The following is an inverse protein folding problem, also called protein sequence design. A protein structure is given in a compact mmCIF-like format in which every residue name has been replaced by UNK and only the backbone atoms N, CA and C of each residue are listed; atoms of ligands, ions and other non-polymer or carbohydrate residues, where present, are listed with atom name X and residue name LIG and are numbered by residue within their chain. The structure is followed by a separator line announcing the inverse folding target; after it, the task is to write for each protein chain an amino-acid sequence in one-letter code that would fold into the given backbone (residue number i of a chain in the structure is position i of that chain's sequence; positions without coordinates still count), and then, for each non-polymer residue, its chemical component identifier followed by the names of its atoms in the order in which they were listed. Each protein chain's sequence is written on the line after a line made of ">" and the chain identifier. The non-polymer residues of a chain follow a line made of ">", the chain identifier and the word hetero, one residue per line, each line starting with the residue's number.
data_IF_643553978018
#
_entry.id   IF_643553978018
#
_cell.length_a   1.000
_cell.length_b   1.000
_cell.length_c   1.000
_cell.angle_alpha   90.00
_cell.angle_beta   90.00
_cell.angle_gamma   90.00
#
_symmetry.space_group_name_H-M   'P 1'
#
loop_
_entity.id
_entity.type
_entity.pdbx_description
1 polymer ?
#
# COMPACT_ATOMS: atom_id res chain seq x y z
N UNK A 1 5.19 1.48 -11.78
CA UNK A 1 5.35 1.54 -13.10
C UNK A 1 4.71 1.00 -14.03
N UNK A 2 4.76 -0.01 -14.32
CA UNK A 2 4.23 -1.12 -15.10
C UNK A 2 2.47 0.08 -15.66
N UNK A 3 1.90 -0.16 -14.91
CA UNK A 3 0.36 0.93 -14.56
C UNK A 3 0.44 2.41 -14.74
N UNK A 4 1.71 2.98 -15.34
CA UNK A 4 1.92 3.98 -15.42
C UNK A 4 1.19 5.00 -13.69
N UNK A 5 1.25 4.95 -13.16
CA UNK A 5 0.60 5.34 -12.03
C UNK A 5 1.50 5.82 -10.94
N UNK A 6 2.82 6.40 -11.21
CA UNK A 6 3.80 7.06 -10.59
C UNK A 6 4.28 6.56 -9.59
N UNK A 7 5.50 6.88 -9.11
CA UNK A 7 6.18 6.08 -7.68
C UNK A 7 5.47 6.35 -6.55
N UNK A 8 4.65 7.42 -6.50
CA UNK A 8 4.09 7.45 -4.82
C UNK A 8 3.06 6.57 -4.77
N UNK A 9 2.77 6.26 -3.09
CA UNK A 9 1.90 5.04 -2.98
C UNK A 9 2.00 5.81 -1.53
N UNK A 10 0.41 5.89 -1.45
CA UNK A 10 -0.07 6.22 0.14
C UNK A 10 -0.04 4.58 1.36
N UNK A 11 0.21 4.96 2.08
CA UNK A 11 -0.01 3.30 3.00
C UNK A 11 -0.46 3.93 4.28
N UNK A 12 -1.12 2.64 4.87
CA UNK A 12 -1.06 2.86 6.51
C UNK A 12 -1.83 1.63 7.09
N UNK A 13 -2.32 1.75 8.33
CA UNK A 13 -2.63 0.36 9.22
C UNK A 13 -3.66 0.21 9.98
N UNK A 14 -4.51 -0.50 9.75
CA UNK A 14 -5.60 -1.01 11.42
C UNK A 14 -4.77 -0.85 12.47
N UNK A 15 -5.54 -0.94 13.75
CA UNK A 15 -5.44 -1.21 15.43
C UNK A 15 -4.69 -2.10 15.78
N UNK A 16 -4.94 -3.62 14.76
CA UNK A 16 -4.68 -4.77 15.46
C UNK A 16 -3.10 -4.71 15.68
N UNK A 17 -2.17 -5.50 16.75
CA UNK A 17 -1.37 -5.32 17.31
C UNK A 17 -0.03 -5.70 15.93
N UNK A 18 0.06 -6.69 15.14
CA UNK A 18 0.77 -7.09 14.39
C UNK A 18 0.81 -6.04 12.97
N UNK A 19 -0.34 -5.10 12.73
CA UNK A 19 -0.24 -4.72 11.49
C UNK A 19 0.53 -3.81 11.13
N UNK A 20 0.89 -2.93 12.03
CA UNK A 20 2.72 -2.02 12.52
C UNK A 20 3.51 -3.43 11.79
N UNK A 21 3.97 -4.00 12.19
CA UNK A 21 4.57 -4.79 11.74
C UNK A 21 4.87 -5.38 9.92
N UNK A 22 3.82 -5.86 9.84
CA UNK A 22 3.27 -6.22 8.59
C UNK A 22 3.33 -5.19 7.51
N UNK A 23 2.89 -3.99 8.44
CA UNK A 23 2.86 -2.79 7.06
C UNK A 23 4.81 -1.75 7.15
N UNK A 24 5.68 -2.25 7.85
CA UNK A 24 6.71 -1.95 7.98
C UNK A 24 7.48 -3.05 6.82
N UNK A 25 7.04 -3.87 6.95
CA UNK A 25 7.71 -4.92 5.97
C UNK A 25 7.28 -4.53 4.37
N UNK A 26 5.85 -4.48 4.37
CA UNK A 26 5.15 -3.96 3.45
C UNK A 26 6.03 -2.62 2.15
N UNK A 27 6.04 -1.69 3.26
CA UNK A 27 7.17 -0.24 3.09
C UNK A 27 8.44 -0.73 2.37
N UNK A 28 9.36 -1.69 3.49
CA UNK A 28 10.36 -2.03 2.93
C UNK A 28 10.48 -2.46 1.46
N UNK A 29 10.07 -3.33 1.13
CA UNK A 29 9.23 -4.30 -0.15
C UNK A 29 8.58 -3.20 -1.31
N UNK A 30 7.95 -1.92 -1.13
CA UNK A 30 7.40 -0.60 -1.72
C UNK A 30 8.91 0.18 -1.99
N UNK A 31 9.73 0.27 -0.82
CA UNK A 31 10.83 1.15 -1.07
C UNK A 31 11.79 0.31 -2.10
N UNK A 32 12.52 -0.80 -1.67
CA UNK A 32 13.21 -1.32 -2.93
C UNK A 32 12.83 -1.54 -3.98
N UNK A 33 11.15 -1.82 -4.31
CA UNK A 33 11.39 -1.44 -5.83
C UNK A 33 11.06 0.07 -6.17
N UNK A 34 11.40 1.03 -5.75
CA UNK A 34 11.41 2.43 -5.62
C UNK A 34 10.36 3.11 -5.85
N UNK A 35 9.36 2.61 -4.91
CA UNK A 35 8.04 3.60 -4.33
C UNK A 35 8.33 4.68 -3.47
N UNK A 36 7.91 5.71 -3.90
CA UNK A 36 7.68 6.76 -2.35
C UNK A 36 6.69 6.95 -1.78
N UNK A 37 7.13 5.96 -0.51
CA UNK A 37 6.15 5.74 -0.08
C UNK A 37 5.46 6.98 1.20
N UNK A 38 4.34 6.92 0.99
CA UNK A 38 3.96 8.42 2.10
C UNK A 38 3.15 7.72 3.08
N UNK A 39 3.30 7.15 4.19
CA UNK A 39 2.82 6.64 5.13
C UNK A 39 1.80 7.54 6.27
N UNK A 40 0.49 7.40 6.49
CA UNK A 40 -0.30 7.90 7.47
C UNK A 40 -0.33 7.26 8.79
N UNK A 41 0.03 6.86 9.30
CA UNK A 41 0.14 5.69 9.65
C UNK A 41 -1.43 5.06 10.53
N UNK A 42 -1.89 5.01 11.66
CA UNK A 42 -2.83 4.38 12.21
C UNK A 42 -4.28 5.26 11.61
N UNK A 43 -4.64 4.44 10.72
CA UNK A 43 -6.01 5.44 10.07
C UNK A 43 -7.16 3.98 9.75
N UNK A 44 -7.98 4.42 9.36
CA UNK A 44 -9.45 3.71 8.90
C UNK A 44 -9.12 3.60 7.30
N UNK A 45 -10.05 2.38 6.41
CA UNK A 45 -9.37 2.10 5.18
C UNK A 45 -9.79 3.45 4.07
N UNK A 46 -11.12 4.52 4.85
CA UNK A 46 -11.58 5.59 4.03
C UNK A 46 -10.54 7.13 4.21
N UNK A 47 -9.78 6.41 5.40
CA UNK A 47 -8.73 7.38 5.11
C UNK A 47 -8.05 7.73 4.42
N UNK A 48 -7.46 6.19 4.05
CA UNK A 48 -6.08 5.97 3.55
C UNK A 48 -6.78 6.08 1.74
N UNK A 49 -8.38 5.70 0.91
CA UNK A 49 -8.35 6.38 0.00
C UNK A 49 -8.72 7.66 0.38
N UNK A 50 -9.17 8.71 0.93
CA UNK A 50 -8.91 10.35 0.89
C UNK A 50 -7.73 10.95 1.01
N UNK A 51 -6.29 10.05 1.74
CA UNK A 51 -5.09 10.48 1.55
C UNK A 51 -4.86 10.57 -0.17
N UNK A 52 -5.07 9.27 -0.79
CA UNK A 52 -4.91 9.64 -2.38
C UNK A 52 -5.42 10.61 -2.86
N UNK A 53 -6.33 11.68 -2.63
CA UNK A 53 -6.49 12.82 -3.15
C UNK A 53 -5.71 13.68 -2.67
N UNK A 54 -5.64 13.85 -1.16
CA UNK A 54 -5.28 15.06 -0.31
C UNK A 54 -3.70 15.22 -0.75
N UNK A 55 -3.04 14.25 -1.18
CA UNK A 55 -1.21 14.09 -1.30
C UNK A 55 -1.02 13.69 -2.79
N UNK A 56 -2.48 14.06 -3.30
CA UNK A 56 -1.98 13.86 -4.78
C UNK A 56 -1.56 12.59 -5.39
N UNK A 57 -1.84 11.51 -4.77
CA UNK A 57 -1.15 9.87 -4.87
C UNK A 57 -2.31 9.45 -5.80
N UNK A 58 -1.94 8.62 -6.85
CA UNK A 58 -2.55 7.33 -7.36
C UNK A 58 -2.98 6.04 -6.84
N UNK A 59 -1.83 5.82 -6.02
CA UNK A 59 -1.66 4.22 -5.82
C UNK A 59 -2.03 4.16 -3.95
N UNK A 60 -2.34 3.30 -3.48
CA UNK A 60 -2.58 2.61 -2.21
C UNK A 60 -2.66 1.53 -1.41
N UNK A 61 -1.75 1.47 -0.38
CA UNK A 61 -1.99 -0.18 0.07
C UNK A 61 -1.90 0.12 1.58
N UNK A 62 -3.19 -0.32 1.83
CA UNK A 62 -3.44 0.08 3.74
C UNK A 62 -3.64 -1.62 4.26
N UNK A 63 -2.97 -1.70 5.20
CA UNK A 63 -2.88 -2.99 5.86
C UNK A 63 -4.29 -3.37 6.62
N UNK A 64 -5.23 -4.08 6.62
CA UNK A 64 -6.66 -4.24 7.21
C UNK A 64 -6.89 -5.64 6.78
N UNK A 65 -7.42 -6.30 7.78
CA UNK A 65 -8.72 -7.17 7.46
C UNK A 65 -9.91 -7.29 7.32
N UNK A 66 -10.30 -5.66 7.53
CA UNK A 66 -11.52 -5.02 7.18
C UNK A 66 -13.08 -5.97 8.39
N UNK A 67 -13.43 -6.72 8.24
CA UNK A 67 -14.14 -7.23 9.03
C UNK A 67 -14.06 -8.69 9.98
N UNK A 68 -12.92 -9.14 9.28
CA UNK A 68 -12.43 -10.39 9.95
C UNK A 68 -11.67 -10.62 11.24
N UNK A 69 -11.62 -11.70 12.15
CA UNK A 69 -11.14 -11.11 13.34
C UNK A 69 -9.97 -11.32 13.68
N UNK A 70 -9.34 -11.00 14.43
CA UNK A 70 -8.02 -10.90 15.42
C UNK A 70 -7.57 -12.42 14.84
N UNK A 71 -6.25 -12.33 14.14
CA UNK A 71 -5.39 -13.31 13.85
C UNK A 71 -5.11 -13.21 12.06
N UNK A 72 -6.04 -13.26 11.59
CA UNK A 72 -6.55 -12.36 9.55
C UNK A 72 -5.70 -10.95 9.77
N UNK A 73 -5.15 -10.92 8.63
CA UNK A 73 -4.22 -9.75 8.04
C UNK A 73 -4.55 -9.49 6.32
N UNK A 74 -3.94 -8.33 6.34
CA UNK A 74 -4.32 -8.24 4.45
C UNK A 74 -3.71 -6.86 4.39
N UNK A 75 -4.19 -6.48 2.77
CA UNK A 75 -3.35 -5.32 2.27
C UNK A 75 -4.40 -5.21 0.81
N UNK A 76 -5.76 -3.99 1.59
CA UNK A 76 -6.28 -2.98 0.45
C UNK A 76 -4.98 -2.40 -0.53
N UNK A 77 -5.37 -2.43 -1.65
CA UNK A 77 -4.11 -2.43 -2.66
C UNK A 77 -4.78 -1.59 -4.03
N UNK A 78 -4.35 -0.46 -4.55
CA UNK A 78 -4.81 -0.09 -5.56
C UNK A 78 -4.28 0.97 -6.40
N UNK A 79 -3.83 1.16 -7.76
CA UNK A 79 -3.22 2.18 -8.32
C UNK A 79 -3.98 3.06 -9.01
N UNK A 80 -5.45 3.33 -8.69
CA UNK A 80 -5.71 4.65 -9.57
C UNK A 80 -7.30 5.26 -8.65
N UNK A 81 -6.84 6.28 -7.97
CA UNK A 81 -8.00 6.91 -7.01
C UNK A 81 -9.17 6.81 -7.27
N UNK A 82 -10.35 6.35 -6.25
CA UNK A 82 -10.13 5.22 -4.97
C UNK A 82 -9.85 4.16 -5.44
N UNK A 83 -9.75 3.31 -6.57
CA UNK A 83 -10.01 2.23 -6.40
C UNK A 83 -8.82 1.03 -5.77
N UNK A 84 -9.40 -0.02 -5.82
CA UNK A 84 -8.59 -1.72 -5.57
C UNK A 84 -8.68 -2.00 -6.88
N UNK A 85 -7.25 -2.75 -6.50
CA UNK A 85 -7.38 -3.72 -7.60
C UNK A 85 -8.39 -4.81 -7.52
N UNK A 86 -8.74 -5.03 -8.70
CA UNK A 86 -10.14 -6.18 -9.55
C UNK A 86 -8.80 -7.21 -9.51
N UNK A 87 -10.15 -7.84 -10.39
CA UNK A 87 -9.73 -9.71 -10.53
C UNK A 87 -7.85 -9.67 -11.38
N UNK A 88 -8.52 -8.29 -12.70
CA UNK A 88 -7.38 -8.80 -13.27
C UNK A 88 -5.58 -8.25 -13.02
N UNK A 89 -5.85 -6.50 -12.23
CA UNK A 89 -4.49 -6.79 -11.57
C UNK A 89 -4.32 -7.81 -10.65
N UNK A 90 -4.83 -8.19 -9.93
CA UNK A 90 -4.95 -9.37 -8.78
C UNK A 90 -4.20 -10.78 -9.61
N UNK A 91 -4.89 -10.90 -10.27
CA UNK A 91 -3.84 -11.53 -11.25
C UNK A 91 -2.52 -11.34 -11.71
N UNK A 92 -2.34 -10.61 -11.99
CA UNK A 92 -1.13 -10.10 -12.48
C UNK A 92 0.04 -9.63 -11.71
N UNK A 93 -0.48 -9.48 -10.61
CA UNK A 93 0.29 -9.43 -9.24
C UNK A 93 0.46 -10.64 -8.43
N UNK A 94 -0.32 -11.72 -8.49
CA UNK A 94 -0.43 -13.27 -8.04
C UNK A 94 1.05 -14.01 -9.35
N UNK A 95 1.06 -13.59 -10.57
CA UNK A 95 1.74 -14.20 -11.49
C UNK A 95 3.49 -12.94 -11.66
N UNK A 96 3.70 -12.20 -10.78
CA UNK A 96 4.93 -11.73 -10.95
C UNK A 96 5.02 -12.19 -9.10
N UNK A 97 4.26 -12.45 -8.35
CA UNK A 97 5.00 -13.04 -7.36
C UNK A 97 5.43 -14.52 -6.89
N UNK A 98 4.69 -15.15 -8.25
CA UNK A 98 4.74 -16.34 -8.32
C UNK A 98 6.39 -17.09 -8.71
N UNK A 99 6.58 -15.64 -10.05
CA UNK A 99 7.67 -15.90 -11.16
C UNK A 99 8.77 -15.24 -10.49
N UNK A 100 8.97 -14.75 -8.94
CA UNK A 100 9.69 -14.10 -8.75
C UNK A 100 10.36 -12.61 -9.69
N UNK A 101 9.44 -12.05 -10.24
CA UNK A 101 9.34 -11.41 -11.29
C UNK A 101 9.59 -9.73 -10.56
N UNK A 102 10.25 -9.33 -9.70
CA UNK A 102 10.13 -8.18 -8.99
C UNK A 102 11.45 -7.15 -9.65
N UNK A 103 10.71 -6.33 -9.61
CA UNK A 103 11.76 -4.88 -10.54
C UNK A 103 12.11 -3.89 -8.97
N UNK A 104 13.22 -4.62 -8.51
CA UNK A 104 14.02 -4.29 -7.69
C UNK A 104 15.26 -3.25 -7.65
N UNK A 105 14.69 -1.94 -8.24
CA UNK A 105 15.78 -1.26 -8.97
C UNK A 105 15.89 -0.10 -7.51
N UNK A 106 15.14 -0.27 -6.61
CA UNK A 106 15.98 1.08 -5.63
C UNK A 106 15.33 2.13 -5.49
N UNK A 107 16.11 2.90 -4.73
CA UNK A 107 15.96 4.41 -4.69
C UNK A 107 14.16 4.83 -4.38
N UNK A 108 13.71 3.89 -3.69
CA UNK A 108 12.37 4.38 -3.31
C UNK A 108 13.04 5.10 -1.99
N UNK A 109 12.02 5.97 -1.31
CA UNK A 109 11.36 6.82 0.04
C UNK A 109 10.47 7.13 0.97
N UNK A 110 10.81 7.01 2.06
CA UNK A 110 9.69 6.91 3.24
C UNK A 110 9.80 8.12 3.61
N UNK A 111 8.29 8.60 3.59
CA UNK A 111 7.96 10.13 3.88
C UNK A 111 6.50 9.45 5.23
N UNK A 112 6.58 10.13 6.60
CA UNK A 112 5.79 9.81 7.58
C UNK A 112 4.86 10.94 7.88
N UNK A 113 3.44 10.85 7.18
CA UNK A 113 2.81 12.12 6.84
C UNK A 113 2.32 12.54 7.96
N UNK A 114 2.80 13.39 9.25
CA UNK A 114 2.71 13.69 10.55
C UNK A 114 1.39 14.19 10.51
N UNK A 115 0.36 14.21 11.48
CA UNK A 115 -1.04 14.81 11.81
C UNK A 115 -1.97 14.66 10.48
N UNK A 116 -1.79 14.00 9.70
CA UNK A 116 -2.81 12.91 8.78
C UNK A 116 -3.98 13.41 9.01
N UNK A 117 -4.99 14.09 9.66
CA UNK A 117 -6.24 13.96 9.88
C UNK A 117 -7.64 14.57 9.10
#
# INVERSE_FOLDING_TARGET
>A
RRLGAGPDIVTGHDFRSYSLGIKLALVSGLMAAGARVKDIGLALSPMAYFAQFALETQSVAMVTASHNENGWTGVKMGAARPLTFGPEEMTALKAMVLAGDFDLTGGGSYDFVRDFR
#
